data_IF_772440725633
#
_entry.id   IF_772440725633
#
_cell.length_a   1.000
_cell.length_b   1.000
_cell.length_c   1.000
_cell.angle_alpha   90.00
_cell.angle_beta   90.00
_cell.angle_gamma   90.00
#
_symmetry.space_group_name_H-M   'P 1'
#
loop_
_entity.id
_entity.type
_entity.pdbx_description
1 polymer ?
#
# COMPACT_ATOMS: atom_id res chain seq x y z
N UNK A 1 -15.77 -2.60 6.26
CA UNK A 1 -16.48 -3.28 5.00
C UNK A 1 -17.77 -4.60 5.01
N UNK A 2 -18.47 -4.12 3.82
CA UNK A 2 -19.76 -5.37 3.77
C UNK A 2 -19.15 -5.81 2.44
N UNK A 3 -18.55 -6.65 2.88
CA UNK A 3 -17.44 -7.61 1.79
C UNK A 3 -18.53 -8.35 0.66
N UNK A 4 -18.91 -7.90 -0.20
CA UNK A 4 -19.57 -9.11 -1.10
C UNK A 4 -18.60 -9.63 -2.01
N UNK A 5 -19.26 -11.36 -2.08
CA UNK A 5 -18.54 -12.57 -2.50
C UNK A 5 -18.09 -12.30 -3.97
N UNK A 6 -19.11 -11.16 -4.69
CA UNK A 6 -19.12 -10.78 -6.15
C UNK A 6 -17.64 -10.28 -6.60
N UNK A 7 -16.80 -9.91 -5.60
CA UNK A 7 -15.72 -8.61 -5.87
C UNK A 7 -14.67 -9.46 -4.72
N UNK A 8 -13.30 -9.75 -5.07
CA UNK A 8 -11.98 -9.79 -3.99
C UNK A 8 -12.36 -7.93 -3.28
N UNK A 9 -11.62 -8.49 -1.93
CA UNK A 9 -11.86 -7.52 -0.72
C UNK A 9 -11.05 -6.55 -1.43
N UNK A 10 -9.53 -7.17 -1.78
CA UNK A 10 -8.61 -5.88 -2.05
C UNK A 10 -9.09 -4.83 -3.49
N UNK A 11 -10.13 -5.64 -4.58
CA UNK A 11 -10.54 -4.46 -5.42
C UNK A 11 -11.60 -3.59 -4.65
N UNK A 12 -12.26 -3.53 -3.89
CA UNK A 12 -13.44 -3.08 -3.41
C UNK A 12 -12.30 -1.98 -1.83
N UNK A 13 -11.69 -2.40 -1.49
CA UNK A 13 -10.99 -1.52 -0.53
C UNK A 13 -10.37 -0.26 -1.72
N UNK A 14 -9.28 -0.65 -2.86
CA UNK A 14 -8.97 0.67 -3.97
C UNK A 14 -9.95 0.56 -4.44
N UNK A 15 -11.03 0.61 -4.94
CA UNK A 15 -12.28 1.54 -5.28
C UNK A 15 -12.54 2.66 -4.12
N UNK A 16 -12.33 2.41 -2.64
CA UNK A 16 -12.84 3.11 -1.66
C UNK A 16 -11.06 3.97 -1.52
N UNK A 17 -10.39 4.13 -2.45
CA UNK A 17 -9.50 5.20 -2.30
C UNK A 17 -8.18 4.64 -1.33
N UNK A 18 -8.43 3.22 -1.12
CA UNK A 18 -7.17 2.38 0.24
C UNK A 18 -7.43 1.54 -0.41
N UNK A 19 -5.53 1.21 -0.24
CA UNK A 19 -4.96 -0.01 -0.62
C UNK A 19 -4.89 -1.24 0.59
N UNK A 20 -4.76 -2.72 0.09
CA UNK A 20 -4.57 -3.55 1.06
C UNK A 20 -3.40 -3.90 1.49
N UNK A 21 -2.97 -4.47 2.71
CA UNK A 21 -1.51 -4.76 2.61
C UNK A 21 -0.82 -6.08 2.40
N UNK A 22 -2.71 -7.01 1.87
CA UNK A 22 -2.17 -8.60 0.94
C UNK A 22 -3.18 -8.30 0.36
N UNK A 23 -2.98 -9.30 -0.68
CA UNK A 23 -4.08 -9.24 -1.74
C UNK A 23 -5.14 -9.89 -1.59
N UNK A 24 -4.78 -11.63 -0.47
CA UNK A 24 -6.36 -12.20 -0.94
C UNK A 24 -7.14 -12.32 0.72
N UNK A 25 -5.83 -11.98 2.02
CA UNK A 25 -6.41 -11.72 3.35
C UNK A 25 -5.93 -10.50 4.16
N UNK A 26 -6.81 -9.25 3.31
CA UNK A 26 -6.16 -7.72 4.19
C UNK A 26 -6.21 -8.00 5.45
N UNK A 27 -5.19 -7.50 6.15
CA UNK A 27 -5.58 -7.27 7.80
C UNK A 27 -5.30 -5.84 7.90
N UNK A 28 -4.72 -4.72 7.10
CA UNK A 28 -4.73 -3.39 7.04
C UNK A 28 -4.83 -2.95 5.68
N UNK A 29 -5.68 -1.72 5.39
CA UNK A 29 -5.22 -1.14 3.99
C UNK A 29 -4.93 0.28 4.62
N UNK A 30 -4.02 0.90 3.45
CA UNK A 30 -3.63 2.27 3.63
C UNK A 30 -3.59 3.44 2.59
N UNK A 31 -3.96 4.54 2.97
CA UNK A 31 -4.41 5.34 1.71
C UNK A 31 -3.78 5.31 0.62
N UNK A 32 -3.97 5.44 -0.61
CA UNK A 32 -2.97 5.46 -1.88
C UNK A 32 -2.36 6.62 -1.98
N UNK A 33 -3.09 7.61 -1.19
CA UNK A 33 -2.58 9.30 -1.22
C UNK A 33 -1.33 8.91 -0.51
N UNK A 34 -1.18 8.03 0.71
CA UNK A 34 0.11 7.71 1.58
C UNK A 34 1.44 7.23 1.20
N UNK A 35 0.64 6.18 0.09
CA UNK A 35 1.85 4.85 -0.26
C UNK A 35 2.27 6.30 -1.55
N UNK A 36 1.52 6.75 -2.29
CA UNK A 36 1.79 7.59 -3.55
C UNK A 36 3.10 8.55 -2.97
N UNK A 37 2.57 9.38 -1.73
CA UNK A 37 3.71 10.12 -1.24
C UNK A 37 4.98 9.81 -0.74
N UNK A 38 5.05 8.07 0.09
CA UNK A 38 5.71 7.98 1.02
C UNK A 38 6.73 6.97 -0.35
N UNK A 39 6.01 6.39 -1.74
CA UNK A 39 6.80 6.21 -2.77
C UNK A 39 7.48 7.17 -3.08
N UNK A 40 7.11 8.74 -3.79
CA UNK A 40 7.45 9.65 -4.30
C UNK A 40 8.81 10.02 -2.89
N UNK A 41 8.24 10.29 -1.81
CA UNK A 41 9.50 10.65 -0.85
C UNK A 41 10.75 9.60 -0.19
N UNK A 42 10.53 8.36 -1.10
CA UNK A 42 11.81 7.08 -1.33
C UNK A 42 12.63 7.76 -2.85
N UNK A 43 12.27 8.59 -3.96
CA UNK A 43 12.70 9.24 -5.17
C UNK A 43 13.85 10.02 -4.42
N UNK A 44 13.12 11.03 -3.54
CA UNK A 44 14.12 11.86 -3.05
C UNK A 44 15.49 11.44 -1.77
N UNK A 45 15.05 10.52 -1.46
CA UNK A 45 15.60 10.06 0.03
C UNK A 45 15.90 8.37 -0.13
N UNK A 46 17.10 8.19 0.03
CA UNK A 46 17.13 6.89 0.72
C UNK A 46 15.85 5.82 1.35
N UNK A 47 15.72 4.67 0.70
CA UNK A 47 14.44 4.16 1.14
C UNK A 47 14.94 3.68 2.23
N UNK A 48 13.78 3.77 3.06
CA UNK A 48 14.21 3.24 4.25
C UNK A 48 12.65 2.98 5.01
N UNK A 49 12.19 1.53 4.38
CA UNK A 49 10.65 1.62 4.71
C UNK A 49 10.39 0.98 5.79
N UNK A 50 11.67 0.45 7.09
CA UNK A 50 11.57 0.21 8.50
C UNK A 50 11.47 1.49 9.13
N UNK A 51 12.65 2.18 9.22
CA UNK A 51 12.36 3.83 9.91
C UNK A 51 11.10 4.17 9.72
N UNK A 52 10.55 4.93 8.21
CA UNK A 52 9.57 4.92 8.09
C UNK A 52 8.03 4.48 8.91
N UNK A 53 8.18 3.24 8.34
CA UNK A 53 7.02 3.11 9.22
C UNK A 53 6.93 2.69 11.02
N UNK A 54 8.34 2.23 11.49
CA UNK A 54 7.98 2.61 13.42
C UNK A 54 8.04 3.91 13.69
N UNK A 55 8.56 4.96 12.69
CA UNK A 55 7.72 6.22 13.16
C UNK A 55 6.53 6.68 12.95
N UNK A 56 5.63 6.28 11.95
CA UNK A 56 4.35 6.01 11.97
C UNK A 56 3.63 5.09 13.01
N UNK A 57 4.00 4.05 13.28
CA UNK A 57 3.75 3.36 14.40
C UNK A 57 4.08 3.98 15.64
N UNK A 58 5.10 4.26 15.89
CA UNK A 58 5.01 5.44 17.55
C UNK A 58 4.64 6.91 17.45
N UNK A 59 4.05 7.05 16.10
CA UNK A 59 2.96 8.33 15.77
C UNK A 59 1.41 8.15 16.34
N UNK A 60 1.20 6.89 15.42
CA UNK A 60 0.20 6.53 16.28
C UNK A 60 -0.33 6.12 17.50
N UNK A 61 0.80 5.02 17.81
CA UNK A 61 0.27 4.59 19.26
C UNK A 61 0.16 6.18 20.34
N UNK A 62 1.17 6.98 20.15
CA UNK A 62 0.62 8.43 20.75
C UNK A 62 -0.63 8.85 20.37
N UNK A 63 -1.18 8.75 19.62
CA UNK A 63 -2.73 8.71 19.05
C UNK A 63 -3.81 8.03 20.00
N UNK A 64 -3.58 6.93 20.31
CA UNK A 64 -4.37 5.76 20.94
C UNK A 64 -4.31 4.38 20.13
N UNK A 65 -4.15 4.80 18.60
CA UNK A 65 -3.63 3.40 18.07
C UNK A 65 -2.35 2.30 18.71
N UNK A 66 -2.78 1.20 18.66
CA UNK A 66 -1.73 0.09 19.00
C UNK A 66 -2.08 -1.05 18.02
N UNK A 67 -0.50 -1.91 18.19
CA UNK A 67 -0.33 -2.53 16.98
C UNK A 67 0.48 -4.09 17.66
N UNK A 68 -0.14 -5.02 17.49
CA UNK A 68 0.15 -6.06 17.73
C UNK A 68 1.82 -6.49 17.57
N UNK A 69 2.57 -7.04 18.26
CA UNK A 69 4.21 -6.76 17.94
C UNK A 69 4.46 -7.69 16.80
N UNK A 70 3.42 -9.08 16.84
CA UNK A 70 3.36 -9.95 15.80
C UNK A 70 3.08 -9.69 14.57
N UNK A 71 2.17 -8.69 14.50
CA UNK A 71 1.53 -7.99 13.23
C UNK A 71 1.81 -6.55 13.11
N UNK A 72 3.10 -6.22 12.98
CA UNK A 72 3.28 -4.80 13.64
C UNK A 72 3.18 -3.81 12.66
N UNK A 73 2.65 -3.04 12.70
CA UNK A 73 2.56 -1.69 11.18
C UNK A 73 3.76 -2.33 10.26
N UNK A 74 4.55 -1.88 11.00
CA UNK A 74 6.00 -2.06 10.37
C UNK A 74 5.88 -3.22 9.36
N UNK A 75 5.86 -4.33 9.55
CA UNK A 75 5.13 -5.45 8.34
C UNK A 75 4.14 -5.55 7.50
N UNK A 76 3.10 -4.60 7.75
CA UNK A 76 1.91 -4.54 7.07
C UNK A 76 2.12 -3.57 6.32
N UNK A 77 2.28 -2.01 6.56
CA UNK A 77 2.62 -1.44 5.56
C UNK A 77 3.88 -1.39 4.84
N UNK A 78 5.01 -2.21 4.67
CA UNK A 78 5.81 -2.54 4.54
C UNK A 78 5.41 -2.96 2.83
N UNK A 79 4.16 -4.34 3.38
CA UNK A 79 3.50 -5.14 2.36
C UNK A 79 3.00 -4.71 1.28
N UNK A 80 2.20 -3.00 2.22
CA UNK A 80 1.47 -2.63 0.88
C UNK A 80 1.73 -1.85 0.21
N UNK A 81 2.93 -0.95 0.64
CA UNK A 81 3.87 -0.60 -0.39
C UNK A 81 4.39 -1.34 -1.46
N UNK A 82 5.02 -2.47 -1.03
CA UNK A 82 5.70 -3.29 -2.20
C UNK A 82 4.64 -3.93 -3.09
N UNK A 83 3.64 -4.20 -2.84
CA UNK A 83 2.42 -4.42 -3.76
C UNK A 83 1.98 -3.17 -4.39
N UNK A 84 1.96 -2.24 -3.54
CA UNK A 84 1.34 -0.90 -4.65
C UNK A 84 2.97 -0.55 -5.91
N UNK A 85 3.57 -0.67 -5.14
CA UNK A 85 4.90 -0.09 -6.47
C UNK A 85 5.03 -1.25 -7.35
N UNK A 86 4.87 -2.56 -7.11
CA UNK A 86 4.82 -3.51 -7.94
C UNK A 86 3.35 -3.08 -9.06
N UNK A 87 2.07 -2.97 -8.30
CA UNK A 87 0.46 -3.11 -9.08
C UNK A 87 1.18 -1.71 -10.30
N UNK A 88 1.99 0.06 -9.80
CA UNK A 88 2.13 0.70 -10.73
C UNK A 88 3.27 0.66 -11.81
N UNK A 89 4.20 -0.56 -11.51
CA UNK A 89 5.00 -0.83 -12.44
C UNK A 89 4.48 -1.73 -13.68
N UNK A 90 3.61 -2.79 -13.02
CA UNK A 90 2.84 -3.51 -13.99
C UNK A 90 2.10 -2.84 -15.31
N UNK A 91 1.32 -1.67 -14.34
CA UNK A 91 0.32 -0.58 -14.77
C UNK A 91 1.53 -0.03 -15.82
N UNK A 92 2.63 0.75 -15.67
CA UNK A 92 3.48 1.19 -16.92
C UNK A 92 3.81 0.78 -17.96
N UNK A 93 4.00 -0.73 -17.59
CA UNK A 93 4.09 -1.63 -18.11
C UNK A 93 3.21 -1.46 -19.50
N UNK A 94 2.35 -2.25 -18.81
CA UNK A 94 1.28 -2.46 -19.76
C UNK A 94 0.77 -1.33 -20.78
N UNK A 95 0.76 -0.14 -20.08
CA UNK A 95 0.54 1.58 -20.71
C UNK A 95 1.28 1.52 -22.01
N UNK A 96 2.82 1.24 -21.52
CA UNK A 96 3.69 1.43 -22.68
C UNK A 96 3.57 0.56 -23.62
N UNK A 97 3.26 -0.71 -23.64
CA UNK A 97 2.76 -1.72 -24.73
C UNK A 97 1.42 -1.01 -25.87
N UNK A 98 0.24 -0.50 -24.58
CA UNK A 98 -0.67 -0.06 -25.86
C UNK A 98 -0.37 1.34 -26.36
N UNK A 99 0.69 2.05 -26.01
CA UNK A 99 1.37 3.00 -26.75
C UNK A 99 2.19 2.66 -27.76
N UNK A 100 2.96 1.56 -28.18
CA UNK A 100 3.64 1.46 -28.60
C UNK A 100 2.52 1.22 -29.92
N UNK A 101 2.02 0.20 -29.66
CA UNK A 101 0.93 -0.79 -30.54
C UNK A 101 -0.25 0.21 -31.23
N UNK A 102 -0.06 1.49 -31.02
CA UNK A 102 -1.10 2.74 -31.73
C UNK A 102 -0.34 3.60 -32.23
N UNK A 103 1.09 3.28 -32.54
CA UNK A 103 2.34 3.75 -33.52
C UNK A 103 2.47 3.63 -34.39
#
# INVERSE_FOLDING_TARGET
LAVCQCQPAATQLIQHGIFPCAPVWPSLAVSLDMLEFVAELFVHVAPNKRAWAATLEKYLNVCGYQFAAKDSLCCRFTNALSHYQMLVHLVDIEISKIVDLNR
#
